data_IF_323792476445
#
_entry.id   IF_323792476445
#
_cell.length_a   1.000
_cell.length_b   1.000
_cell.length_c   1.000
_cell.angle_alpha   90.00
_cell.angle_beta   90.00
_cell.angle_gamma   90.00
#
_symmetry.space_group_name_H-M   'P 1'
#
loop_
_entity.id
_entity.type
_entity.pdbx_description
1 polymer ?
#
# COMPACT_ATOMS: atom_id res chain seq x y z
N UNK A 1 -19.24 54.99 -13.84
CA UNK A 1 -18.82 54.48 -12.73
C UNK A 1 -18.98 53.34 -12.04
N UNK A 2 -18.60 52.86 -12.63
CA UNK A 2 -18.65 50.77 -12.70
C UNK A 2 -18.41 50.23 -11.37
N UNK A 3 -19.29 49.61 -10.42
CA UNK A 3 -19.23 48.83 -8.82
C UNK A 3 -18.83 47.99 -9.02
N UNK A 4 -17.28 48.04 -8.82
CA UNK A 4 -16.30 47.31 -8.18
C UNK A 4 -17.09 45.16 -8.49
N UNK A 5 -15.98 45.02 -9.49
CA UNK A 5 -15.66 43.40 -10.23
C UNK A 5 -15.03 43.19 -9.02
N UNK A 6 -14.98 42.88 -7.67
CA UNK A 6 -13.88 42.44 -7.19
C UNK A 6 -14.28 41.56 -6.18
N UNK A 7 -15.19 41.30 -5.76
CA UNK A 7 -16.09 40.31 -5.32
C UNK A 7 -15.54 38.78 -5.90
N UNK A 8 -16.44 38.78 -7.42
CA UNK A 8 -15.66 37.49 -8.38
C UNK A 8 -14.61 36.65 -8.27
N UNK A 9 -13.52 37.70 -8.70
CA UNK A 9 -11.67 37.41 -8.46
C UNK A 9 -11.54 36.61 -7.36
N UNK A 10 -12.11 36.60 -6.19
CA UNK A 10 -11.16 36.15 -4.76
C UNK A 10 -12.22 34.85 -4.87
N UNK A 11 -12.61 34.22 -5.89
CA UNK A 11 -13.25 32.84 -5.66
C UNK A 11 -12.39 32.21 -6.99
N UNK A 12 -12.21 32.78 -8.27
CA UNK A 12 -11.61 32.07 -9.09
C UNK A 12 -9.85 31.60 -8.85
N UNK A 13 -9.15 32.21 -7.76
CA UNK A 13 -8.02 31.85 -7.82
C UNK A 13 -7.38 30.98 -6.33
N UNK A 14 -8.56 30.47 -6.59
CA UNK A 14 -8.03 28.94 -5.51
C UNK A 14 -7.52 28.21 -6.74
N UNK A 15 -6.54 28.44 -6.51
CA UNK A 15 -5.40 27.69 -6.81
C UNK A 15 -5.41 26.35 -5.62
N UNK A 16 -5.88 25.10 -5.99
CA UNK A 16 -6.14 24.28 -4.99
C UNK A 16 -4.98 24.47 -4.03
N UNK A 17 -4.96 24.95 -2.72
CA UNK A 17 -3.88 25.17 -2.00
C UNK A 17 -3.36 23.78 -1.70
N UNK A 18 -1.92 23.60 -2.35
CA UNK A 18 -0.97 22.69 -2.24
C UNK A 18 -0.85 21.62 -0.88
N UNK A 19 -1.32 20.61 -1.01
CA UNK A 19 -1.85 19.68 0.51
C UNK A 19 -0.67 20.50 1.60
N UNK A 20 -0.92 21.12 2.68
CA UNK A 20 0.00 21.19 3.70
C UNK A 20 0.56 20.23 3.78
N UNK A 21 2.17 20.04 4.34
CA UNK A 21 2.97 19.34 4.30
C UNK A 21 2.36 18.25 5.48
N UNK A 22 1.53 18.89 6.70
CA UNK A 22 1.30 18.14 7.53
C UNK A 22 0.28 17.18 7.65
N UNK A 23 -0.91 17.44 5.83
CA UNK A 23 -1.55 16.67 5.53
C UNK A 23 -1.17 15.55 4.85
N UNK A 24 -0.01 15.48 4.08
CA UNK A 24 0.70 14.84 3.39
C UNK A 24 0.96 13.76 4.40
N UNK A 25 1.74 14.45 5.36
CA UNK A 25 2.52 13.82 6.12
C UNK A 25 1.48 12.52 7.00
N UNK A 26 0.43 13.07 7.57
CA UNK A 26 -0.72 12.63 8.39
C UNK A 26 -1.04 11.13 7.56
N UNK A 27 -1.91 11.87 6.00
CA UNK A 27 -1.94 10.76 4.95
C UNK A 27 -1.10 9.63 5.04
N UNK A 28 0.51 9.97 4.61
CA UNK A 28 1.68 8.91 4.81
C UNK A 28 1.56 8.04 5.96
N UNK A 29 1.31 8.48 6.86
CA UNK A 29 1.77 7.74 8.28
C UNK A 29 0.04 6.84 8.51
N UNK A 30 -1.09 7.45 7.83
CA UNK A 30 -2.37 6.92 8.20
C UNK A 30 -2.15 5.79 7.28
N UNK A 31 -1.82 5.77 5.68
CA UNK A 31 -1.70 4.80 4.89
C UNK A 31 -0.66 3.66 5.06
N UNK A 32 0.51 3.92 5.66
CA UNK A 32 1.40 2.97 6.29
C UNK A 32 0.92 2.24 6.85
N UNK A 33 0.23 2.68 8.43
CA UNK A 33 -0.89 2.09 9.03
C UNK A 33 -1.56 1.07 9.13
N UNK A 34 -2.48 1.63 7.98
CA UNK A 34 -3.22 0.76 7.17
C UNK A 34 -2.65 -0.58 6.57
N UNK A 35 -1.66 0.02 5.69
CA UNK A 35 -0.97 -1.28 5.02
C UNK A 35 0.05 -2.32 5.93
N UNK A 36 0.60 -1.43 6.92
CA UNK A 36 0.70 -2.60 8.07
C UNK A 36 -0.15 -3.48 8.75
N UNK A 37 -0.90 -3.04 9.01
CA UNK A 37 -2.15 -3.97 9.89
C UNK A 37 -2.97 -4.96 8.68
N UNK A 38 -3.08 -4.66 7.87
CA UNK A 38 -3.83 -5.38 6.60
C UNK A 38 -2.62 -5.65 5.47
N UNK A 39 -2.29 -5.19 5.13
CA UNK A 39 -1.02 -6.10 4.10
C UNK A 39 -0.38 -7.39 4.67
N UNK A 40 0.12 -7.16 6.11
CA UNK A 40 0.71 -8.32 6.73
C UNK A 40 -0.65 -9.56 7.05
N UNK A 41 -1.72 -9.26 6.93
CA UNK A 41 -2.87 -10.46 7.08
C UNK A 41 -2.91 -11.01 6.24
N UNK A 42 -3.31 -9.84 5.08
CA UNK A 42 -3.77 -10.39 3.39
C UNK A 42 -2.48 -11.10 2.88
N UNK A 43 -1.19 -10.34 3.24
CA UNK A 43 0.06 -11.27 2.25
C UNK A 43 0.10 -13.09 2.98
N UNK A 44 -0.27 -13.02 4.66
CA UNK A 44 -0.01 -14.25 5.17
C UNK A 44 -1.46 -15.30 4.39
N UNK A 45 -2.57 -14.38 4.40
CA UNK A 45 -3.83 -15.49 3.96
C UNK A 45 -3.25 -16.09 2.95
N UNK A 46 -2.92 -15.43 1.83
CA UNK A 46 -2.55 -15.04 0.48
C UNK A 46 -1.67 -16.21 0.44
N UNK A 47 -0.17 -16.56 1.22
CA UNK A 47 0.28 -17.18 1.37
C UNK A 47 0.39 -19.03 1.56
N UNK A 48 -0.88 -18.80 2.29
CA UNK A 48 -1.64 -19.69 3.10
C UNK A 48 -2.24 -20.73 2.22
N UNK A 49 -3.06 -19.66 1.56
CA UNK A 49 -3.83 -20.28 -0.30
C UNK A 49 -2.90 -20.93 -1.51
N UNK A 50 -1.67 -19.79 -1.27
CA UNK A 50 -0.78 -20.80 -2.15
C UNK A 50 0.12 -21.70 -1.96
N UNK A 51 0.13 -22.20 -0.28
CA UNK A 51 0.10 -23.68 0.08
C UNK A 51 -0.30 -24.42 -0.17
N UNK A 52 -1.45 -23.82 -0.02
CA UNK A 52 -2.55 -25.13 -0.38
C UNK A 52 -2.63 -25.76 -1.77
N UNK A 53 -2.90 -24.39 -2.88
CA UNK A 53 -2.53 -24.60 -4.15
C UNK A 53 -1.31 -25.37 -4.62
N UNK A 54 -0.20 -25.36 -4.04
CA UNK A 54 0.98 -25.88 -4.47
C UNK A 54 0.23 -27.43 -3.93
N UNK A 55 0.16 -28.01 -2.98
CA UNK A 55 -0.23 -29.34 -2.98
C UNK A 55 -0.79 -29.74 -3.67
N UNK A 56 -2.09 -28.99 -4.18
CA UNK A 56 -3.17 -29.22 -4.88
C UNK A 56 -2.27 -30.15 -6.50
N UNK A 57 -1.43 -29.03 -6.96
CA UNK A 57 -1.11 -29.28 -8.17
C UNK A 57 0.53 -30.03 -8.03
N UNK A 58 1.11 -30.30 -6.83
CA UNK A 58 1.99 -31.38 -6.51
C UNK A 58 0.94 -32.57 -7.07
N UNK A 59 0.28 -32.95 -6.77
CA UNK A 59 -0.56 -33.84 -7.03
C UNK A 59 -1.24 -34.66 -8.80
N UNK A 60 -1.40 -33.23 -9.34
CA UNK A 60 -1.51 -32.96 -10.41
C UNK A 60 -0.11 -33.56 -11.65
N UNK A 61 1.09 -33.88 -10.82
CA UNK A 61 1.98 -33.71 -11.70
C UNK A 61 2.11 -32.73 -12.35
N UNK A 62 2.06 -31.29 -12.44
CA UNK A 62 2.35 -30.02 -13.42
C UNK A 62 3.88 -29.57 -12.96
N UNK A 63 4.90 -29.97 -13.56
CA UNK A 63 5.98 -29.49 -12.80
C UNK A 63 6.45 -28.21 -13.10
N UNK A 64 5.84 -27.24 -14.50
CA UNK A 64 5.60 -25.54 -14.16
C UNK A 64 4.86 -25.13 -13.41
N UNK A 65 3.57 -25.80 -13.52
CA UNK A 65 2.68 -24.67 -12.14
C UNK A 65 3.36 -24.91 -10.83
N UNK A 66 3.88 -25.96 -11.00
CA UNK A 66 4.51 -26.26 -9.39
C UNK A 66 5.13 -25.34 -8.84
N UNK A 67 6.61 -25.01 -9.91
CA UNK A 67 6.92 -23.75 -9.86
C UNK A 67 6.73 -22.62 -9.38
N UNK A 68 5.77 -21.76 -10.73
CA UNK A 68 5.39 -20.83 -10.54
C UNK A 68 4.87 -20.26 -9.24
N UNK A 69 3.62 -21.17 -8.52
CA UNK A 69 3.20 -21.38 -7.30
C UNK A 69 3.64 -21.05 -6.38
N UNK A 70 5.15 -22.25 -6.37
CA UNK A 70 5.99 -22.01 -5.05
C UNK A 70 6.77 -20.49 -5.43
N UNK A 71 7.14 -19.98 -6.33
CA UNK A 71 7.45 -18.81 -6.14
C UNK A 71 6.67 -17.87 -6.17
N UNK A 72 5.59 -17.49 -6.62
CA UNK A 72 4.73 -16.64 -5.93
C UNK A 72 4.26 -16.94 -4.35
N UNK A 73 4.47 -17.95 -4.16
CA UNK A 73 4.35 -18.01 -2.34
C UNK A 73 5.29 -17.08 -1.55
N UNK A 74 6.46 -17.31 -2.00
CA UNK A 74 7.45 -16.82 -1.40
C UNK A 74 7.84 -15.32 -1.89
N UNK A 75 7.17 -15.10 -2.73
CA UNK A 75 6.91 -13.63 -3.11
C UNK A 75 5.91 -13.18 -2.28
N UNK A 76 5.23 -13.89 -1.89
CA UNK A 76 3.81 -13.03 -0.91
C UNK A 76 4.89 -13.36 0.39
N UNK A 77 5.22 -14.01 0.70
CA UNK A 77 6.01 -13.96 2.00
C UNK A 77 7.57 -13.13 2.12
N UNK A 78 8.00 -12.60 1.21
CA UNK A 78 9.24 -11.46 1.03
C UNK A 78 8.27 -10.47 1.07
N UNK A 79 6.96 -9.68 0.33
CA UNK A 79 6.30 -8.97 0.47
C UNK A 79 5.96 -8.50 1.60
N UNK A 80 5.12 -9.53 2.68
CA UNK A 80 4.73 -9.43 3.84
C UNK A 80 5.71 -8.89 4.99
N UNK A 81 6.96 -9.82 4.89
CA UNK A 81 8.64 -9.46 5.81
C UNK A 81 8.75 -7.91 5.17
N UNK A 82 8.79 -7.37 4.03
CA UNK A 82 8.63 -5.87 3.54
C UNK A 82 7.96 -4.83 4.48
N UNK A 83 6.57 -5.53 4.42
CA UNK A 83 5.53 -4.67 5.21
C UNK A 83 5.94 -4.63 6.62
N UNK A 84 5.97 -5.53 7.56
CA UNK A 84 6.24 -5.62 8.23
C UNK A 84 7.55 -4.93 8.96
N UNK A 85 9.05 -4.74 8.16
CA UNK A 85 9.98 -3.94 8.76
C UNK A 85 10.06 -2.75 7.72
N UNK A 86 8.91 -2.22 6.97
CA UNK A 86 9.01 -1.17 6.66
C UNK A 86 8.24 0.13 7.87
N UNK A 87 7.68 -0.28 8.89
CA UNK A 87 7.59 0.85 9.79
C UNK A 87 8.81 1.15 11.13
N UNK A 88 9.46 0.43 10.82
CA UNK A 88 11.10 0.25 12.09
C UNK A 88 12.25 1.35 11.30
N UNK A 89 11.73 1.45 9.78
CA UNK A 89 12.70 2.06 8.96
C UNK A 89 12.10 3.98 8.50
N UNK A 90 10.77 3.66 8.47
CA UNK A 90 9.97 5.27 8.93
C UNK A 90 9.63 5.77 10.39
N UNK A 91 9.81 4.97 11.02
CA UNK A 91 9.78 5.70 12.76
C UNK A 91 10.71 6.87 12.61
N UNK A 92 11.99 6.33 12.78
CA UNK A 92 13.25 7.48 12.31
C UNK A 92 13.43 8.90 11.41
N UNK A 93 12.00 8.62 10.70
CA UNK A 93 11.71 10.11 9.86
C UNK A 93 10.59 10.46 10.34
N UNK A 94 10.11 10.31 11.42
CA UNK A 94 8.62 10.86 11.66
C UNK A 94 9.03 11.62 13.39
N UNK A 95 10.08 11.03 14.12
CA UNK A 95 10.22 11.55 15.33
C UNK A 95 11.29 12.37 15.33
#
# INVERSE_FOLDING_TARGET
>A
MSKDNSIGLKNDTMLPSLPTDEEMENFVVELLAFLQQWGVIVCSITALICIVIYQLFKVRKNPQLVRLWRFLAYGFIFIAIVFAVSPYLLLPFIE
#
